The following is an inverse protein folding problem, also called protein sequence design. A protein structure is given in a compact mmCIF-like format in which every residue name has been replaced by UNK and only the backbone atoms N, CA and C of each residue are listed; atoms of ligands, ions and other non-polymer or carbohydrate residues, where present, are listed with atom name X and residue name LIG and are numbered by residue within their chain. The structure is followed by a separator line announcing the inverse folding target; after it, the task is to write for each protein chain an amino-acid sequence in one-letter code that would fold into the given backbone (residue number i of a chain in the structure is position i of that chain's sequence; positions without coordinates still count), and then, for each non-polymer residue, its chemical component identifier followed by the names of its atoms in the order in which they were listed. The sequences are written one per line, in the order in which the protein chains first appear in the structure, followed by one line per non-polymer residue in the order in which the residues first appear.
data_IF_523063908391
#
_entry.id   IF_523063908391
#
_cell.length_a   1.000
_cell.length_b   1.000
_cell.length_c   1.000
_cell.angle_alpha   90.00
_cell.angle_beta   90.00
_cell.angle_gamma   90.00
#
_symmetry.space_group_name_H-M   'P 1'
#
loop_
_entity.id
_entity.type
_entity.pdbx_description
1 polymer ?
#
# COMPACT_ATOMS: atom_id res chain seq x y z
N UNK A 1 19.21 -4.58 16.74
CA UNK A 1 18.37 -4.74 14.81
C UNK A 1 18.88 -6.07 14.52
N UNK A 2 19.42 -6.46 14.03
CA UNK A 2 19.92 -8.02 13.66
C UNK A 2 19.26 -8.88 14.66
N UNK A 3 19.86 -8.93 15.97
CA UNK A 3 19.10 -10.04 17.12
C UNK A 3 17.67 -9.44 17.83
N UNK A 4 16.68 -8.59 17.27
CA UNK A 4 15.58 -8.32 17.61
C UNK A 4 14.94 -8.87 16.54
N UNK A 5 15.24 -9.34 14.94
CA UNK A 5 15.00 -9.49 14.18
C UNK A 5 15.22 -11.45 13.96
N UNK A 6 15.64 -12.26 14.84
CA UNK A 6 15.90 -13.39 14.72
C UNK A 6 15.41 -13.68 15.91
N UNK A 7 15.08 -13.18 16.95
CA UNK A 7 14.02 -13.32 18.19
C UNK A 7 12.77 -13.24 17.53
N UNK A 8 11.82 -11.91 16.58
CA UNK A 8 11.21 -12.16 16.29
C UNK A 8 10.67 -13.27 15.20
N UNK A 9 11.25 -13.66 14.21
CA UNK A 9 11.47 -14.79 13.50
C UNK A 9 10.99 -16.41 13.73
N UNK A 10 11.92 -16.29 15.50
CA UNK A 10 11.66 -17.56 15.92
C UNK A 10 10.56 -17.34 16.43
N UNK A 11 10.24 -16.73 17.11
CA UNK A 11 8.70 -16.27 17.64
C UNK A 11 7.23 -16.85 16.76
N UNK A 12 7.72 -16.39 15.59
CA UNK A 12 6.73 -16.39 14.17
C UNK A 12 6.79 -18.09 14.01
N UNK A 13 7.59 -18.73 14.39
CA UNK A 13 7.91 -20.30 14.13
C UNK A 13 6.99 -21.23 14.99
N UNK A 14 7.31 -20.58 16.58
CA UNK A 14 6.94 -20.75 17.83
C UNK A 14 5.16 -20.71 17.66
N UNK A 15 5.53 -19.38 17.06
CA UNK A 15 3.42 -19.13 16.75
C UNK A 15 3.18 -19.70 15.77
N UNK A 16 3.47 -20.73 14.46
CA UNK A 16 2.54 -21.81 13.95
C UNK A 16 2.86 -20.93 12.11
N UNK A 17 3.50 -20.21 12.51
CA UNK A 17 4.12 -19.07 11.16
C UNK A 17 4.43 -20.33 9.67
N UNK A 18 4.30 -20.77 9.40
CA UNK A 18 4.17 -21.85 7.93
C UNK A 18 6.06 -21.27 7.44
N UNK A 19 5.79 -19.92 7.03
CA UNK A 19 7.16 -19.46 6.37
C UNK A 19 7.68 -18.24 6.87
N UNK A 20 8.93 -18.48 7.64
CA UNK A 20 9.51 -17.19 7.98
C UNK A 20 10.65 -16.62 7.24
N UNK A 21 10.77 -15.75 6.34
CA UNK A 21 11.45 -15.45 5.17
C UNK A 21 12.56 -14.37 5.20
N UNK A 22 13.75 -14.09 5.80
CA UNK A 22 14.37 -12.35 5.88
C UNK A 22 14.50 -12.41 4.28
N UNK A 23 14.32 -10.94 4.26
CA UNK A 23 14.14 -10.00 3.30
C UNK A 23 15.55 -9.57 2.85
N UNK A 24 16.37 -9.15 1.51
CA UNK A 24 17.72 -8.40 1.45
C UNK A 24 16.76 -7.37 1.41
N UNK A 25 16.73 -6.79 2.24
CA UNK A 25 15.89 -4.93 2.02
C UNK A 25 17.49 -3.95 2.96
N UNK A 26 17.24 -2.70 1.82
CA UNK A 26 18.19 -1.65 2.84
C UNK A 26 17.28 -1.10 3.69
N UNK A 27 16.34 -1.38 3.96
CA UNK A 27 15.81 -0.29 4.99
C UNK A 27 14.60 -1.22 5.87
N UNK A 28 13.91 -0.59 7.01
CA UNK A 28 13.07 -1.11 8.29
C UNK A 28 11.94 -0.10 7.98
N UNK A 29 11.59 -0.85 6.52
CA UNK A 29 10.91 0.50 5.98
C UNK A 29 9.33 0.21 6.42
N UNK A 30 8.45 1.41 6.94
CA UNK A 30 6.92 1.35 7.33
C UNK A 30 6.82 1.02 8.78
N UNK A 31 8.42 1.77 9.44
CA UNK A 31 8.32 1.11 11.21
C UNK A 31 9.01 2.36 11.66
N UNK A 32 8.87 2.48 13.22
CA UNK A 32 9.40 3.92 13.26
C UNK A 32 10.95 4.07 13.25
N UNK A 33 11.59 2.75 12.68
CA UNK A 33 13.10 3.48 12.60
C UNK A 33 13.14 4.44 11.62
N UNK A 34 12.27 4.85 10.91
CA UNK A 34 11.85 5.45 9.74
C UNK A 34 12.02 7.03 9.84
N UNK A 35 11.73 6.90 11.30
CA UNK A 35 11.94 8.40 12.10
C UNK A 35 12.52 9.73 11.49
N UNK A 36 13.75 9.14 11.48
CA UNK A 36 15.33 10.29 10.58
C UNK A 36 14.26 11.04 9.42
N UNK A 37 13.83 9.94 8.26
CA UNK A 37 13.23 10.14 7.01
C UNK A 37 12.49 11.49 7.56
N UNK A 38 11.62 11.48 8.29
CA UNK A 38 10.74 12.22 8.35
C UNK A 38 10.17 13.77 8.04
N UNK A 39 11.38 14.35 9.00
CA UNK A 39 11.83 15.58 8.45
C UNK A 39 11.82 16.34 7.33
N UNK A 40 13.20 15.37 6.54
CA UNK A 40 12.94 15.63 5.02
C UNK A 40 11.50 15.17 4.16
N UNK A 41 11.17 14.04 4.93
CA UNK A 41 10.22 14.42 3.96
C UNK A 41 8.71 15.22 3.72
N UNK A 42 9.09 15.65 5.12
CA UNK A 42 7.82 16.77 5.66
C UNK A 42 8.58 18.30 4.28
N UNK A 43 9.71 18.61 4.74
CA UNK A 43 9.95 19.72 3.46
C UNK A 43 9.72 19.14 2.60
N UNK A 44 9.83 18.17 1.84
CA UNK A 44 9.87 18.08 0.27
C UNK A 44 8.07 18.49 0.01
N UNK A 45 7.43 17.58 0.80
CA UNK A 45 5.74 17.41 0.85
C UNK A 45 5.04 18.91 1.11
N UNK A 46 5.88 19.74 1.76
CA UNK A 46 5.56 21.15 1.98
C UNK A 46 5.95 22.12 1.21
N UNK A 47 7.20 21.82 0.39
CA UNK A 47 7.65 22.59 -0.80
C UNK A 47 6.82 22.46 -2.17
N UNK A 48 6.03 21.42 -2.25
CA UNK A 48 4.80 21.35 -3.50
C UNK A 48 3.35 21.66 -3.37
N UNK A 49 3.27 22.34 -4.44
CA UNK A 49 1.94 22.50 -4.68
C UNK A 49 1.22 21.55 -5.09
N UNK A 50 0.22 21.09 -3.88
CA UNK A 50 -0.75 19.93 -4.05
C UNK A 50 -2.44 20.79 -5.06
N UNK A 51 -3.22 19.98 -5.59
CA UNK A 51 -3.98 19.85 -5.73
C UNK A 51 -5.36 19.14 -5.24
N UNK A 52 -6.34 19.25 -4.81
CA UNK A 52 -7.58 18.39 -4.59
C UNK A 52 -7.84 16.94 -5.06
N UNK A 53 -7.25 16.27 -4.50
CA UNK A 53 -8.11 15.05 -5.44
C UNK A 53 -9.22 14.93 -6.06
N UNK A 54 -9.30 14.74 -7.35
CA UNK A 54 -10.05 14.88 -8.16
C UNK A 54 -11.25 13.48 -8.27
N UNK A 55 -10.42 12.29 -7.68
CA UNK A 55 -10.55 11.36 -6.98
C UNK A 55 -10.92 10.82 -5.84
N UNK A 56 -11.68 10.19 -5.21
CA UNK A 56 -11.05 10.10 -3.40
C UNK A 56 -9.76 8.77 -3.50
N UNK A 57 -8.97 9.31 -2.69
CA UNK A 57 -8.33 8.03 -2.47
C UNK A 57 -8.37 7.13 -1.25
N UNK A 58 -8.24 6.33 -1.06
CA UNK A 58 -8.15 5.03 -0.23
C UNK A 58 -6.14 5.41 0.79
N UNK A 59 -6.10 6.16 2.06
CA UNK A 59 -4.88 6.11 3.04
C UNK A 59 -4.25 4.69 2.82
N UNK A 60 -2.83 4.55 3.16
CA UNK A 60 -2.11 3.24 3.43
C UNK A 60 -2.60 3.07 4.97
N UNK A 61 -1.68 4.04 5.87
CA UNK A 61 -1.58 3.81 7.18
C UNK A 61 -2.88 3.67 7.88
N UNK A 62 -3.98 4.34 7.03
CA UNK A 62 -5.50 4.45 7.89
C UNK A 62 -6.66 3.45 7.33
N UNK A 63 -6.52 3.34 6.01
CA UNK A 63 -7.49 2.33 5.39
C UNK A 63 -8.84 3.62 4.98
N UNK A 64 -8.58 4.95 5.53
CA UNK A 64 -9.79 5.67 5.43
C UNK A 64 -9.77 6.60 4.14
N UNK A 65 -10.84 7.10 3.60
CA UNK A 65 -11.34 7.89 2.26
C UNK A 65 -10.29 9.54 2.60
N UNK A 66 -9.19 10.00 2.01
CA UNK A 66 -8.67 11.09 1.57
C UNK A 66 -9.20 11.99 0.02
N UNK A 67 -9.90 13.08 0.30
CA UNK A 67 -10.29 13.97 -0.53
C UNK A 67 -9.88 15.07 -0.36
N UNK A 68 -9.30 15.33 0.71
CA UNK A 68 -8.16 16.68 0.62
C UNK A 68 -6.65 16.70 0.08
N UNK A 69 -6.55 18.05 -0.35
CA UNK A 69 -4.43 17.58 -0.75
C UNK A 69 -4.24 17.90 0.61
N UNK A 70 -4.11 18.11 1.70
CA UNK A 70 -3.83 18.68 3.09
C UNK A 70 -4.03 16.93 3.96
N UNK A 71 -5.01 15.93 3.52
CA UNK A 71 -5.45 14.62 3.97
C UNK A 71 -4.07 14.12 3.29
N UNK A 72 -4.03 13.93 1.96
CA UNK A 72 -3.00 13.43 1.37
C UNK A 72 -1.64 13.71 1.45
N UNK A 73 -1.11 15.15 1.97
CA UNK A 73 0.45 15.48 2.18
C UNK A 73 0.07 15.05 3.88
N UNK A 74 -0.65 15.04 4.59
CA UNK A 74 -0.51 13.98 5.96
C UNK A 74 0.10 12.70 6.00
N UNK A 75 -1.05 12.23 5.26
CA UNK A 75 -0.45 10.87 5.06
C UNK A 75 1.05 10.26 3.97
N UNK A 76 1.14 11.00 3.16
CA UNK A 76 2.60 10.68 3.12
C UNK A 76 3.77 10.97 3.92
N UNK A 77 3.62 11.79 4.47
CA UNK A 77 4.51 11.93 5.60
C UNK A 77 4.20 11.34 7.04
N UNK A 78 2.91 10.49 7.03
CA UNK A 78 2.34 9.38 8.65
C UNK A 78 2.73 7.72 7.93
N UNK A 79 2.42 8.12 6.84
CA UNK A 79 3.03 6.49 5.94
C UNK A 79 4.68 6.25 6.52
N UNK A 80 5.42 6.54 6.58
CA UNK A 80 6.83 6.75 6.18
C UNK A 80 7.19 5.45 7.95
N UNK A 81 6.45 5.68 8.72
CA UNK A 81 6.33 5.34 9.82
C UNK A 81 5.51 3.99 10.21
N UNK A 82 4.07 3.95 9.45
CA UNK A 82 2.98 2.98 9.96
C UNK A 82 2.84 2.01 8.73
N UNK A 83 2.31 0.64 9.07
CA UNK A 83 2.39 0.04 8.27
C UNK A 83 1.20 0.58 7.20
N UNK A 84 1.56 -0.14 5.94
CA UNK A 84 0.79 -0.06 5.33
C UNK A 84 -0.49 -1.21 4.86
N UNK A 85 -1.92 -0.90 5.50
CA UNK A 85 -3.26 -1.56 5.89
C UNK A 85 -3.60 -1.86 5.32
N UNK A 86 -3.28 -2.78 3.55
CA UNK A 86 -3.59 -2.83 2.29
C UNK A 86 -4.94 -3.91 2.05
N UNK A 87 -5.02 -4.70 3.28
CA UNK A 87 -5.86 -5.40 3.34
C UNK A 87 -7.57 -4.87 4.10
N UNK A 88 -7.01 -3.86 4.88
CA UNK A 88 -8.06 -2.77 4.88
C UNK A 88 -8.70 -2.25 3.98
N UNK A 89 -7.81 -1.58 3.17
CA UNK A 89 -8.18 -0.48 2.04
C UNK A 89 -8.65 -1.64 1.11
N UNK A 90 -9.06 -2.65 0.96
CA UNK A 90 -9.37 -3.72 -0.08
C UNK A 90 -10.72 -4.02 0.54
N UNK A 91 -10.98 -4.08 1.61
CA UNK A 91 -12.12 -4.26 2.50
C UNK A 91 -13.17 -3.32 2.35
N UNK A 92 -12.13 -2.24 2.94
CA UNK A 92 -12.93 -1.20 2.91
C UNK A 92 -13.96 -0.35 1.48
N UNK A 93 -12.94 -0.83 0.29
CA UNK A 93 -13.44 -0.38 -0.88
C UNK A 93 -14.81 -1.45 -1.46
N UNK A 94 -14.72 -2.61 -1.00
CA UNK A 94 -15.51 -3.67 -1.45
C UNK A 94 -16.61 -3.37 -0.82
N UNK A 95 -16.60 -3.28 0.92
CA UNK A 95 -17.52 -2.66 1.83
C UNK A 95 -18.42 -1.67 1.17
N UNK A 96 -17.92 -0.60 0.48
CA UNK A 96 -18.08 0.61 -0.38
C UNK A 96 -18.75 0.90 -2.07
N UNK A 97 -18.79 -0.93 -2.31
CA UNK A 97 -19.31 -1.07 -3.80
C UNK A 97 -18.50 -1.36 -4.41
N UNK A 98 -17.16 -0.92 -4.38
CA UNK A 98 -16.05 -1.44 -4.88
C UNK A 98 -16.00 -2.99 -5.84
N UNK A 99 -16.74 -3.24 -7.19
CA UNK A 99 -16.67 -4.32 -7.38
C UNK A 99 -15.53 -5.10 -8.59
N UNK A 100 -15.07 -3.76 -8.99
CA UNK A 100 -14.05 -3.73 -10.12
C UNK A 100 -12.30 -3.02 -9.69
N UNK A 101 -11.17 -3.92 -9.49
CA UNK A 101 -9.94 -3.43 -9.51
C UNK A 101 -9.11 -3.44 -10.55
N UNK A 102 -8.72 -2.25 -10.69
CA UNK A 102 -7.17 -2.13 -12.09
C UNK A 102 -5.96 -2.09 -11.51
N UNK A 103 -5.68 -2.75 -11.88
CA UNK A 103 -3.72 -2.62 -11.67
C UNK A 103 -3.31 -1.66 -12.70
N UNK A 104 -2.73 -0.77 -12.37
CA UNK A 104 -2.02 0.05 -13.10
C UNK A 104 -0.76 -0.15 -12.64
N UNK A 105 0.50 -0.36 -14.06
CA UNK A 105 2.20 -1.17 -13.66
C UNK A 105 2.01 -2.49 -14.08
N UNK A 106 3.58 -2.71 -14.31
CA UNK A 106 4.02 -3.79 -14.41
C UNK A 106 3.36 -5.27 -13.50
N UNK A 107 3.69 -6.18 -13.59
CA UNK A 107 3.39 -7.25 -12.72
C UNK A 107 1.68 -7.42 -12.67
N UNK A 108 1.66 -8.48 -11.53
CA UNK A 108 0.12 -8.50 -11.38
C UNK A 108 0.51 -8.59 -9.45
N UNK A 109 1.07 -8.36 -8.92
CA UNK A 109 1.17 -8.56 -7.15
C UNK A 109 0.14 -8.17 -6.66
N UNK A 110 -0.71 -7.01 -7.03
CA UNK A 110 -2.09 -6.19 -6.50
C UNK A 110 -3.27 -7.09 -6.44
N UNK A 111 -3.16 -7.54 -8.07
CA UNK A 111 -4.26 -8.72 -8.72
C UNK A 111 -4.15 -9.67 -7.67
N UNK A 112 -3.11 -10.12 -7.30
CA UNK A 112 -3.31 -11.49 -7.14
C UNK A 112 -3.29 -11.44 -5.22
N UNK A 113 -2.98 -10.34 -4.79
CA UNK A 113 -3.27 -9.87 -3.13
C UNK A 113 -4.83 -9.56 -2.93
N UNK A 114 -5.52 -8.63 -4.16
CA UNK A 114 -6.64 -8.02 -3.99
C UNK A 114 -7.62 -10.14 -4.35
N UNK A 115 -7.34 -10.88 -4.80
CA UNK A 115 -8.39 -12.23 -5.24
C UNK A 115 -7.61 -13.27 -4.25
N UNK A 116 -6.81 -12.96 -3.36
CA UNK A 116 -6.74 -13.31 -1.95
C UNK A 116 -7.70 -13.02 -0.82
N UNK A 117 -7.68 -11.74 -0.88
CA UNK A 117 -8.82 -10.96 0.28
C UNK A 117 -9.89 -10.95 -0.47
N UNK A 118 -10.51 -11.27 -1.38
CA UNK A 118 -12.06 -11.11 -2.02
C UNK A 118 -11.85 -11.81 -3.40
N UNK A 119 -12.30 -13.01 -3.38
CA UNK A 119 -12.31 -13.71 -4.58
C UNK A 119 -13.74 -13.45 -5.74
N UNK A 120 -14.41 -12.93 -5.31
CA UNK A 120 -15.41 -11.91 -6.13
C UNK A 120 -15.56 -11.13 -7.02
N UNK A 121 -14.46 -10.05 -6.00
CA UNK A 121 -14.36 -8.93 -7.44
C UNK A 121 -13.69 -9.19 -8.51
N UNK A 122 -14.00 -8.82 -9.49
CA UNK A 122 -13.05 -8.52 -11.14
C UNK A 122 -11.90 -7.54 -10.60
N UNK A 123 -10.71 -8.45 -11.45
CA UNK A 123 -9.22 -7.62 -11.29
C UNK A 123 -9.01 -7.82 -12.92
N UNK A 124 -8.27 -6.33 -13.44
CA UNK A 124 -7.65 -5.96 -14.70
C UNK A 124 -6.59 -5.53 -14.02
N UNK A 125 -5.45 -6.03 -14.89
CA UNK A 125 -4.26 -5.29 -15.19
C UNK A 125 -3.74 -5.05 -16.02
N UNK A 126 -3.80 -4.01 -16.29
CA UNK A 126 -2.47 -2.79 -17.26
C UNK A 126 -1.23 -2.91 -17.12
N UNK A 127 -0.45 -3.57 -17.38
CA UNK A 127 1.31 -3.28 -17.15
C UNK A 127 2.06 -3.15 -18.57
N UNK A 128 0.95 -3.27 -19.49
CA UNK A 128 1.94 -2.63 -21.11
C UNK A 128 1.21 -2.21 -21.52
N UNK A 129 1.31 -1.38 -23.22
CA UNK A 129 0.69 -0.41 -23.59
C UNK A 129 -0.08 -1.22 -24.66
N UNK A 130 -0.14 -2.61 -25.24
CA UNK A 130 -1.28 -3.51 -25.55
C UNK A 130 -2.14 -3.47 -24.18
N UNK A 131 -2.06 -3.72 -23.22
CA UNK A 131 -3.47 -3.95 -22.13
C UNK A 131 -3.96 -2.87 -21.98
N UNK A 132 -3.31 -1.40 -22.56
CA UNK A 132 -4.45 -0.18 -22.57
C UNK A 132 -4.86 -0.36 -23.56
N UNK A 133 -4.64 -0.84 -24.94
CA UNK A 133 -5.55 -0.49 -25.75
C UNK A 133 -6.66 -1.28 -25.97
N UNK A 134 -6.28 -2.83 -25.32
CA UNK A 134 -7.77 -3.56 -24.84
C UNK A 134 -8.48 -2.86 -23.65
N UNK A 135 -8.02 -2.21 -22.75
CA UNK A 135 -9.45 -1.44 -22.10
C UNK A 135 -10.61 -0.33 -22.76
N UNK A 136 -10.56 0.00 -24.06
CA UNK A 136 -10.85 0.89 -25.07
C UNK A 136 -11.76 0.28 -25.43
N UNK A 137 -12.18 -1.04 -25.85
CA UNK A 137 -12.69 -2.06 -26.23
C UNK A 137 -13.97 -2.64 -25.04
N UNK A 138 -13.71 -2.42 -23.35
CA UNK A 138 -14.13 -2.40 -22.43
C UNK A 138 -15.80 -1.40 -22.13
#
# INVERSE_FOLDING_TARGET
ATEDLTKAMDLAKIKGAIRVIPLQVSGAFHTPLMQPAVDSMAQIVGSISFQEPAFPVVANATAELMTTAESVKAELIRQLCNCVQWQRSIEYMVNNGVSTFIEIGPGKVLTGLIKRINKEVNTINIGDAEAVKSLADL
#
